data_IF_626832484322
#
_entry.id   IF_626832484322
#
_cell.length_a   1.000
_cell.length_b   1.000
_cell.length_c   1.000
_cell.angle_alpha   90.00
_cell.angle_beta   90.00
_cell.angle_gamma   90.00
#
_symmetry.space_group_name_H-M   'P 1'
#
loop_
_entity.id
_entity.type
_entity.pdbx_description
1 polymer ?
#
# COMPACT_ATOMS: atom_id res chain seq x y z
N UNK A 1 -8.44 -16.00 -2.14
CA UNK A 1 -7.29 -15.38 -1.73
C UNK A 1 -8.02 -14.01 -1.83
N UNK A 2 -7.79 -12.69 -0.67
CA UNK A 2 -7.70 -11.46 -0.73
C UNK A 2 -6.65 -11.19 -0.71
N UNK A 3 -6.00 -10.46 -1.99
CA UNK A 3 -5.03 -9.54 -1.42
C UNK A 3 -5.10 -7.86 -1.05
N UNK A 4 -4.63 -7.49 -0.46
CA UNK A 4 -4.97 -5.58 -0.38
C UNK A 4 -3.38 -5.22 -0.15
N UNK A 5 -3.25 -4.45 -1.20
CA UNK A 5 -2.12 -3.65 -1.02
C UNK A 5 -2.14 -2.20 -0.57
N UNK A 6 -1.38 -1.56 0.13
CA UNK A 6 -1.65 -0.76 0.98
C UNK A 6 -0.26 -0.04 1.27
N UNK A 7 -0.32 1.38 0.27
CA UNK A 7 0.62 2.30 0.55
C UNK A 7 0.87 3.17 1.77
N UNK A 8 1.84 3.17 2.38
CA UNK A 8 1.45 4.16 3.17
C UNK A 8 2.64 5.56 3.26
N UNK A 9 2.64 5.93 4.21
CA UNK A 9 3.27 7.72 3.98
C UNK A 9 2.81 9.17 3.33
N UNK A 10 2.63 10.10 4.20
CA UNK A 10 1.64 10.74 3.57
C UNK A 10 2.23 12.00 2.37
N UNK A 11 3.80 12.13 2.25
CA UNK A 11 4.67 12.57 1.55
C UNK A 11 4.60 12.06 0.12
N UNK A 12 4.92 10.42 0.06
CA UNK A 12 4.93 9.91 -0.79
C UNK A 12 3.64 9.54 -1.55
N UNK A 13 2.65 9.41 -1.05
CA UNK A 13 1.29 8.92 -1.24
C UNK A 13 0.67 10.19 -2.17
N UNK A 14 1.26 11.64 -1.20
CA UNK A 14 0.95 12.65 -2.52
C UNK A 14 1.68 12.49 -3.58
N UNK A 15 2.68 12.94 -3.28
CA UNK A 15 3.68 12.67 -4.82
C UNK A 15 2.86 11.63 -6.02
N UNK A 16 2.49 10.81 -5.21
CA UNK A 16 2.20 9.80 -5.94
C UNK A 16 0.58 10.30 -6.94
N UNK A 17 0.10 10.69 -5.86
CA UNK A 17 -1.07 11.64 -6.75
C UNK A 17 -1.09 12.59 -7.70
N UNK A 18 0.05 13.11 -7.68
CA UNK A 18 0.39 14.13 -7.95
C UNK A 18 1.04 14.05 -9.47
N UNK A 19 1.15 12.51 -9.92
CA UNK A 19 1.87 11.94 -11.09
C UNK A 19 3.30 11.88 -10.80
N UNK A 20 3.68 12.21 -9.29
CA UNK A 20 4.74 12.05 -9.05
C UNK A 20 5.49 10.64 -9.40
N UNK A 21 6.67 10.33 -9.58
CA UNK A 21 7.26 8.81 -9.58
C UNK A 21 7.74 9.04 -8.45
N UNK A 22 7.48 7.23 -7.94
CA UNK A 22 8.32 6.69 -6.41
C UNK A 22 9.47 6.17 -6.76
N UNK A 23 10.47 6.17 -6.00
CA UNK A 23 11.66 5.74 -6.80
C UNK A 23 11.30 3.86 -6.14
N UNK A 24 12.44 2.66 -6.44
CA UNK A 24 11.89 1.77 -6.03
C UNK A 24 12.21 1.61 -5.17
N UNK A 25 12.57 2.21 -4.28
CA UNK A 25 13.22 1.82 -2.70
C UNK A 25 11.83 2.40 -1.90
N UNK A 26 11.39 3.54 -1.76
CA UNK A 26 10.52 4.40 -1.16
C UNK A 26 8.93 3.26 -1.50
N UNK A 27 8.66 2.53 -2.99
CA UNK A 27 7.72 1.57 -3.30
C UNK A 27 7.77 0.47 -2.43
N UNK A 28 8.80 -0.05 -1.96
CA UNK A 28 9.30 -1.24 -1.34
C UNK A 28 9.15 -1.33 0.10
N UNK A 29 9.57 0.50 0.29
CA UNK A 29 9.44 0.75 2.12
C UNK A 29 8.09 0.52 2.15
N UNK A 30 7.41 1.60 1.33
CA UNK A 30 6.24 2.11 1.82
C UNK A 30 4.73 1.46 1.32
N UNK A 31 4.89 0.57 -0.10
CA UNK A 31 3.92 -0.54 -0.06
C UNK A 31 4.31 -2.12 0.57
N UNK A 32 3.19 -2.22 0.82
CA UNK A 32 3.21 -3.42 1.56
C UNK A 32 1.59 -4.15 1.45
N UNK A 33 2.29 -5.36 0.46
CA UNK A 33 0.93 -6.57 -0.01
C UNK A 33 0.81 -7.16 1.38
N UNK A 34 -0.72 -7.54 1.44
CA UNK A 34 -1.07 -8.25 2.57
C UNK A 34 -2.05 -9.32 1.92
N UNK A 35 -2.38 -10.88 2.76
CA UNK A 35 -2.79 -11.39 1.68
C UNK A 35 -4.02 -12.72 2.96
N UNK A 36 -5.15 -12.18 2.88
CA UNK A 36 -6.31 -13.17 3.51
C UNK A 36 -7.10 -13.88 3.23
N UNK A 37 -7.41 -14.95 4.10
CA UNK A 37 -7.86 -16.01 3.47
C UNK A 37 -9.39 -15.51 3.04
N UNK A 38 -10.01 -14.45 3.80
CA UNK A 38 -12.20 -14.20 3.86
C UNK A 38 -11.85 -12.28 3.48
N UNK A 39 -12.67 -12.04 2.76
CA UNK A 39 -13.09 -10.50 2.53
C UNK A 39 -13.17 -9.44 3.76
N UNK A 40 -13.67 -10.50 4.48
CA UNK A 40 -14.10 -9.91 6.36
C UNK A 40 -12.50 -9.60 7.04
N UNK A 41 -11.52 -10.69 6.94
CA UNK A 41 -10.37 -10.40 7.81
C UNK A 41 -9.97 -9.43 6.87
N UNK A 42 -9.89 -9.08 5.29
CA UNK A 42 -8.90 -8.16 4.97
C UNK A 42 -9.54 -6.50 5.92
N UNK A 43 -11.22 -6.58 5.43
CA UNK A 43 -12.08 -5.48 5.60
C UNK A 43 -11.38 -4.74 7.80
N UNK A 44 -11.76 -5.86 8.55
CA UNK A 44 -11.34 -6.06 9.72
C UNK A 44 -9.54 -5.42 9.46
N UNK A 45 -8.96 -5.55 8.70
CA UNK A 45 -7.53 -5.31 9.01
C UNK A 45 -7.64 -3.53 8.50
N UNK A 46 -8.52 -3.50 7.50
CA UNK A 46 -8.67 -2.03 6.91
C UNK A 46 -8.73 -0.61 8.10
N UNK A 47 -9.62 -1.27 8.63
CA UNK A 47 -10.15 -0.90 9.99
C UNK A 47 -9.58 -0.22 11.14
N UNK A 48 -8.84 -1.57 11.59
CA UNK A 48 -7.83 -1.30 12.34
C UNK A 48 -6.45 -0.41 11.83
N UNK A 49 -6.40 -0.90 10.51
CA UNK A 49 -5.77 0.29 10.15
C UNK A 49 -5.82 2.22 10.52
N UNK A 50 -7.05 2.03 9.91
CA UNK A 50 -7.69 3.46 10.00
C UNK A 50 -7.68 3.89 11.48
N UNK A 51 -7.74 3.03 12.57
CA UNK A 51 -7.61 3.46 14.10
C UNK A 51 -6.28 3.65 14.10
N UNK A 52 -5.09 2.62 14.00
CA UNK A 52 -3.75 2.25 14.50
C UNK A 52 -2.93 3.80 14.05
N UNK A 53 -3.36 3.96 12.56
CA UNK A 53 -2.25 5.36 11.61
C UNK A 53 -3.24 6.22 12.37
N UNK A 54 -2.95 6.53 13.29
CA UNK A 54 -3.20 8.33 14.24
C UNK A 54 -2.47 8.95 13.19
N UNK A 55 -2.89 9.62 12.39
CA UNK A 55 -1.81 10.64 11.76
C UNK A 55 -0.96 10.47 10.01
N UNK A 56 -0.46 9.52 9.69
CA UNK A 56 -0.32 8.80 8.93
C UNK A 56 -1.38 8.54 8.01
N UNK A 57 -0.77 8.97 6.93
CA UNK A 57 -1.47 8.69 5.37
C UNK A 57 -1.53 7.37 4.49
N UNK A 58 -2.41 6.55 4.30
CA UNK A 58 -2.59 5.31 3.99
C UNK A 58 -3.51 5.43 2.68
N UNK A 59 -3.35 4.72 1.31
CA UNK A 59 -3.70 4.21 0.32
C UNK A 59 -3.75 3.50 -0.24
N UNK A 60 -5.02 2.51 -0.15
CA UNK A 60 -5.50 1.18 -0.70
C UNK A 60 -5.08 1.38 -2.34
N UNK A 61 -4.55 0.07 -2.72
CA UNK A 61 -4.12 -0.06 -3.96
C UNK A 61 -4.73 -1.03 -5.01
N UNK A 62 -5.11 -1.01 -5.83
CA UNK A 62 -5.82 -1.66 -6.33
C UNK A 62 -4.53 -2.76 -7.60
N UNK A 63 -3.70 -2.23 -7.47
CA UNK A 63 -2.88 -3.19 -8.49
C UNK A 63 -1.47 -2.66 -7.67
N UNK A 64 -0.55 -3.36 -7.77
CA UNK A 64 1.03 -3.04 -7.20
C UNK A 64 1.53 -1.97 -8.34
N UNK A 65 1.88 -0.74 -8.22
CA UNK A 65 2.92 0.63 -9.30
C UNK A 65 3.87 -0.77 -10.10
N UNK A 66 3.75 -0.63 -11.24
CA UNK A 66 4.38 -1.34 -12.88
C UNK A 66 5.61 -1.20 -12.32
N UNK A 67 6.31 -0.49 -11.34
CA UNK A 67 7.97 -0.25 -11.16
C UNK A 67 8.51 -1.61 -10.23
N UNK A 68 7.31 -2.34 -9.75
CA UNK A 68 7.76 -3.31 -8.95
C UNK A 68 7.53 -4.89 -9.71
N UNK A 69 7.44 -4.94 -10.74
CA UNK A 69 7.68 -6.45 -11.69
C UNK A 69 8.86 -6.70 -12.08
N UNK A 70 10.43 -6.44 -11.20
CA UNK A 70 11.60 -6.46 -11.93
C UNK A 70 12.20 -6.60 -10.32
N UNK A 71 12.00 -7.50 -9.21
CA UNK A 71 13.12 -7.80 -8.80
C UNK A 71 12.74 -9.54 -8.06
N UNK A 72 12.76 -10.32 -9.63
CA UNK A 72 13.28 -11.45 -9.27
C UNK A 72 14.79 -11.85 -10.63
N UNK A 73 15.48 -11.69 -9.69
CA UNK A 73 16.77 -13.10 -10.17
C UNK A 73 17.42 -13.58 -8.87
#
# INVERSE_FOLDING_TARGET
>A
MHELIIFFGREEIRNYENGGQLSPDELETNVKRFSFNSAEEAAAFLKGIDEAVGWDAWLPLDELPKNQEHFSE
#
